data_IF_774583563859
#
_entry.id   IF_774583563859
#
_cell.length_a   1.000
_cell.length_b   1.000
_cell.length_c   1.000
_cell.angle_alpha   90.00
_cell.angle_beta   90.00
_cell.angle_gamma   90.00
#
_symmetry.space_group_name_H-M   'P 1'
#
loop_
_entity.id
_entity.type
_entity.pdbx_description
1 polymer ?
#
# COMPACT_ATOMS: atom_id res chain seq x y z
N UNK A 1 -4.14 22.50 7.48
CA UNK A 1 -4.21 21.10 6.87
C UNK A 1 -2.73 20.72 6.30
N UNK A 2 -2.34 19.09 7.19
CA UNK A 2 -1.85 18.73 7.65
C UNK A 2 -1.40 17.16 6.76
N UNK A 3 0.24 17.51 7.35
CA UNK A 3 0.29 15.80 6.68
C UNK A 3 2.42 15.61 6.99
N UNK A 4 2.27 14.69 7.94
CA UNK A 4 3.96 14.23 7.70
C UNK A 4 4.03 13.68 8.98
N UNK A 5 4.18 12.73 9.25
CA UNK A 5 5.50 11.32 9.35
C UNK A 5 5.24 10.12 10.84
N UNK A 6 5.32 9.15 10.08
CA UNK A 6 5.53 7.90 10.63
C UNK A 6 6.89 7.50 11.33
N UNK A 7 6.97 6.91 12.55
CA UNK A 7 7.87 6.12 12.79
C UNK A 7 7.81 5.70 14.29
N UNK A 8 8.74 4.18 14.78
CA UNK A 8 8.82 3.45 15.63
C UNK A 8 8.03 2.28 16.61
N UNK A 9 8.58 1.40 17.45
CA UNK A 9 8.98 0.48 17.36
C UNK A 9 9.20 -0.65 18.41
N UNK A 10 9.11 -1.91 18.01
CA UNK A 10 9.00 -2.82 18.91
C UNK A 10 7.98 -3.07 20.41
N UNK A 11 7.56 -3.85 20.66
CA UNK A 11 6.57 -4.08 21.63
C UNK A 11 7.27 -5.57 22.61
N UNK A 12 7.60 -5.00 23.89
CA UNK A 12 7.82 -6.18 24.78
C UNK A 12 6.66 -6.15 25.89
N UNK A 13 6.36 -7.86 26.08
CA UNK A 13 5.15 -8.07 26.33
C UNK A 13 4.56 -7.81 27.83
N UNK A 14 2.98 -7.71 27.79
CA UNK A 14 2.28 -8.00 29.24
C UNK A 14 0.82 -7.63 29.41
N UNK A 15 -0.27 -8.02 28.64
CA UNK A 15 -1.66 -7.63 29.70
C UNK A 15 -2.40 -8.21 27.74
N UNK A 16 -3.47 -9.20 28.39
CA UNK A 16 -4.53 -9.63 28.14
C UNK A 16 -4.60 -9.24 26.12
N UNK A 17 -3.89 -10.00 25.43
CA UNK A 17 -4.58 -9.17 23.70
C UNK A 17 -6.00 -9.78 23.65
N UNK A 18 -7.43 -9.09 23.42
CA UNK A 18 -8.23 -9.45 23.04
C UNK A 18 -7.66 -10.23 21.23
N UNK A 19 -7.97 -11.61 20.55
CA UNK A 19 -7.17 -11.43 19.69
C UNK A 19 -7.42 -11.16 18.15
N UNK A 20 -8.07 -9.56 17.90
CA UNK A 20 -8.32 -9.00 17.02
C UNK A 20 -8.38 -7.89 17.06
N UNK A 21 -7.62 -7.02 17.66
CA UNK A 21 -7.47 -5.53 17.80
C UNK A 21 -5.86 -5.35 16.85
N UNK A 22 -5.00 -5.74 16.54
CA UNK A 22 -4.34 -6.00 15.95
C UNK A 22 -4.38 -6.52 14.14
N UNK A 23 -4.60 -5.95 13.26
CA UNK A 23 -5.13 -5.89 12.03
C UNK A 23 -3.48 -6.76 11.28
N UNK A 24 -2.47 -5.37 11.10
CA UNK A 24 -1.37 -5.75 10.90
C UNK A 24 -0.49 -5.04 11.16
N UNK A 25 0.93 -5.43 10.89
CA UNK A 25 2.43 -5.23 11.10
C UNK A 25 2.92 -4.64 10.70
N UNK A 26 3.98 -3.61 10.35
CA UNK A 26 4.55 -3.32 9.07
C UNK A 26 6.23 -2.70 9.85
N UNK A 27 7.23 -3.82 8.96
CA UNK A 27 8.61 -3.82 9.24
C UNK A 27 9.50 -3.43 8.40
N UNK A 28 9.06 -3.64 6.84
CA UNK A 28 9.90 -3.27 5.72
C UNK A 28 10.14 -1.86 5.66
N UNK A 29 8.39 -1.71 4.85
CA UNK A 29 8.93 -0.05 4.59
C UNK A 29 8.55 0.96 5.68
N UNK A 30 8.10 0.65 6.37
CA UNK A 30 7.39 1.70 7.68
C UNK A 30 7.66 0.87 9.07
N UNK A 31 8.03 1.19 10.24
CA UNK A 31 7.71 0.59 11.32
C UNK A 31 6.12 0.84 12.33
N UNK A 32 4.91 0.03 12.32
CA UNK A 32 4.14 0.77 12.61
C UNK A 32 3.33 -0.62 12.73
N UNK A 33 1.89 -0.39 12.81
CA UNK A 33 0.76 -1.03 12.83
C UNK A 33 -0.10 -0.22 12.15
N UNK A 34 -1.60 -1.46 12.13
CA UNK A 34 -2.73 -1.18 12.38
C UNK A 34 -4.00 -1.29 12.81
N UNK A 35 -4.47 -1.58 13.38
CA UNK A 35 -5.20 -1.69 14.62
C UNK A 35 -6.97 -1.11 14.93
N UNK A 36 -7.76 -1.87 15.60
CA UNK A 36 -8.79 -1.49 15.57
C UNK A 36 -9.19 -0.98 17.40
N UNK A 37 -9.10 0.33 17.06
CA UNK A 37 -9.12 0.87 18.64
C UNK A 37 -10.01 1.99 18.96
N UNK A 38 -10.83 2.10 20.12
CA UNK A 38 -11.54 3.44 20.48
C UNK A 38 -10.92 4.91 20.49
N UNK A 39 -11.58 5.77 20.81
CA UNK A 39 -10.87 7.33 20.27
C UNK A 39 -10.05 7.12 21.67
N UNK A 40 -10.65 6.94 23.16
CA UNK A 40 -9.79 6.74 24.18
C UNK A 40 -9.01 6.40 24.47
N UNK A 41 -8.53 4.77 23.64
CA UNK A 41 -7.52 4.48 23.43
C UNK A 41 -6.54 5.06 22.94
N UNK A 42 -6.88 5.62 21.68
CA UNK A 42 -5.98 6.70 20.84
C UNK A 42 -5.27 8.12 21.62
N UNK A 43 -6.51 8.67 22.40
CA UNK A 43 -5.66 9.39 23.43
C UNK A 43 -4.76 8.84 24.66
N UNK A 44 -4.79 7.73 24.85
CA UNK A 44 -3.67 7.26 25.65
C UNK A 44 -2.70 6.73 25.12
N UNK A 45 -2.91 6.32 23.55
CA UNK A 45 -1.21 5.89 22.67
C UNK A 45 -0.53 6.89 22.75
N UNK A 46 -1.45 8.44 22.01
CA UNK A 46 -0.64 9.45 21.72
C UNK A 46 0.26 10.23 22.85
N UNK A 47 -0.35 9.84 24.22
CA UNK A 47 0.83 10.36 25.09
C UNK A 47 1.88 9.38 25.57
N UNK A 48 2.15 8.38 24.64
CA UNK A 48 3.10 7.37 25.28
C UNK A 48 4.24 7.77 24.00
N UNK A 49 5.73 7.69 24.82
CA UNK A 49 7.19 7.85 23.95
C UNK A 49 7.04 7.12 23.06
N UNK A 50 7.57 7.52 21.97
CA UNK A 50 7.29 6.88 20.36
C UNK A 50 6.08 6.56 19.17
N UNK A 51 5.28 7.55 20.09
CA UNK A 51 3.86 8.03 19.48
C UNK A 51 4.59 8.97 17.93
N UNK A 52 4.02 8.96 16.92
CA UNK A 52 4.38 10.10 16.33
C UNK A 52 3.07 10.18 15.22
N UNK A 53 2.59 9.64 14.76
CA UNK A 53 1.12 9.69 14.26
C UNK A 53 -0.13 8.61 14.35
N UNK A 54 -1.03 8.77 13.81
CA UNK A 54 -2.57 7.82 13.82
C UNK A 54 -3.44 8.75 12.89
N UNK A 55 -3.58 7.48 11.78
CA UNK A 55 -4.91 8.27 10.49
C UNK A 55 -5.51 6.93 10.90
N UNK A 56 -6.81 7.53 10.45
CA UNK A 56 -8.45 6.95 10.40
C UNK A 56 -7.74 5.97 8.69
N UNK A 57 -8.26 4.45 9.09
CA UNK A 57 -8.35 4.10 7.55
C UNK A 57 -9.25 4.47 7.11
N UNK A 58 -9.51 4.77 5.44
CA UNK A 58 -10.12 4.63 4.51
C UNK A 58 -10.25 3.66 3.48
N UNK A 59 -11.51 4.09 2.87
CA UNK A 59 -11.56 3.00 1.26
C UNK A 59 -11.42 4.61 0.73
N UNK A 60 -10.77 3.09 -0.52
CA UNK A 60 -10.04 4.27 -1.45
C UNK A 60 -11.30 3.99 -2.59
N UNK A 61 -11.26 4.31 -3.72
CA UNK A 61 -12.58 3.99 -4.51
C UNK A 61 -11.59 4.36 -6.34
N UNK A 62 -11.51 3.00 -7.18
CA UNK A 62 -10.67 3.51 -8.62
C UNK A 62 -11.36 4.15 -9.73
N UNK A 63 -9.96 5.37 -9.74
CA UNK A 63 -11.03 6.62 -10.84
C UNK A 63 -11.01 6.49 -12.19
N UNK A 64 -10.41 5.24 -13.26
CA UNK A 64 -10.68 5.13 -14.20
C UNK A 64 -10.36 3.14 -14.76
N UNK A 65 -10.73 3.00 -15.76
CA UNK A 65 -10.11 1.70 -15.86
C UNK A 65 -10.08 1.63 -17.59
N UNK A 66 -9.25 2.85 -17.89
CA UNK A 66 -8.91 2.53 -19.49
C UNK A 66 -8.10 3.44 -20.10
N UNK A 67 -6.62 3.25 -20.32
CA UNK A 67 -5.32 4.28 -20.04
C UNK A 67 -5.04 4.31 -21.40
N UNK A 68 -4.60 3.17 -22.29
CA UNK A 68 -3.76 3.07 -23.73
C UNK A 68 -4.55 4.24 -24.41
N UNK A 69 -5.53 4.35 -24.72
CA UNK A 69 -5.85 5.05 -25.61
C UNK A 69 -5.58 6.38 -25.40
N UNK A 70 -5.57 6.69 -23.93
CA UNK A 70 -5.46 8.07 -23.14
C UNK A 70 -4.42 8.48 -23.38
N UNK A 71 -3.13 7.44 -23.39
CA UNK A 71 -1.75 7.84 -23.19
C UNK A 71 -1.52 8.08 -24.83
N UNK A 72 -1.66 7.84 -25.86
CA UNK A 72 -1.59 7.50 -27.23
C UNK A 72 -0.62 6.70 -27.44
N UNK A 73 -0.15 5.61 -26.96
CA UNK A 73 0.65 4.63 -27.29
C UNK A 73 0.92 3.73 -28.48
N UNK A 74 1.38 3.63 -29.14
CA UNK A 74 1.90 2.76 -30.33
C UNK A 74 2.12 1.81 -30.33
N UNK A 75 2.06 0.70 -30.80
CA UNK A 75 3.46 -0.44 -31.03
C UNK A 75 4.44 -0.59 -32.02
N UNK A 76 4.18 0.25 -33.07
CA UNK A 76 4.85 -0.04 -34.30
C UNK A 76 6.42 1.98 -34.18
N UNK A 77 6.09 2.27 -32.95
CA UNK A 77 6.48 3.44 -32.73
C UNK A 77 6.49 4.47 -31.50
N UNK A 78 7.16 5.55 -31.45
CA UNK A 78 6.93 5.83 -30.03
C UNK A 78 7.56 4.93 -28.68
N UNK A 79 6.91 5.34 -27.68
CA UNK A 79 7.62 4.46 -26.49
C UNK A 79 7.82 3.27 -26.58
N UNK A 80 7.04 2.36 -26.84
CA UNK A 80 7.36 1.34 -26.54
C UNK A 80 8.46 0.52 -27.43
N UNK A 81 8.84 0.96 -28.56
CA UNK A 81 9.99 0.37 -29.33
C UNK A 81 11.32 1.30 -28.96
N UNK A 82 10.80 2.38 -28.03
CA UNK A 82 12.30 2.89 -27.97
C UNK A 82 12.73 2.72 -26.42
N UNK A 83 11.75 1.59 -25.86
CA UNK A 83 11.93 1.35 -24.28
C UNK A 83 12.15 0.05 -24.43
N UNK A 84 12.62 -0.68 -25.67
CA UNK A 84 12.71 -2.30 -25.70
C UNK A 84 11.24 -2.91 -25.58
N UNK A 85 10.22 -2.76 -25.68
CA UNK A 85 9.11 -2.75 -24.59
C UNK A 85 9.04 -3.11 -23.51
N UNK A 86 10.06 -2.82 -23.10
CA UNK A 86 10.17 -3.00 -21.09
C UNK A 86 10.78 -4.32 -21.02
N UNK A 87 11.75 -4.08 -21.97
CA UNK A 87 12.63 -5.90 -21.46
C UNK A 87 13.47 -5.42 -20.33
N UNK A 88 13.64 -6.10 -19.47
CA UNK A 88 14.26 -6.28 -18.06
C UNK A 88 13.93 -5.35 -16.82
N UNK A 89 12.85 -4.89 -17.27
CA UNK A 89 11.74 -3.98 -16.14
C UNK A 89 10.85 -4.52 -15.75
N UNK A 90 10.89 -5.20 -14.34
CA UNK A 90 9.87 -4.72 -13.06
C UNK A 90 8.98 -4.13 -12.68
N UNK A 91 7.96 -3.92 -13.10
CA UNK A 91 6.61 -3.12 -13.05
C UNK A 91 5.66 -3.56 -11.87
N UNK A 92 5.52 -3.35 -10.71
CA UNK A 92 4.74 -3.48 -9.91
C UNK A 92 3.53 -2.48 -9.93
N UNK A 93 2.56 -3.20 -10.29
CA UNK A 93 0.84 -2.63 -9.70
C UNK A 93 0.41 -2.90 -9.00
N UNK A 94 -0.03 -2.24 -7.80
CA UNK A 94 -1.29 -2.22 -6.74
C UNK A 94 -2.73 -2.03 -6.88
N UNK A 95 -3.19 -2.87 -7.59
CA UNK A 95 -4.89 -3.02 -7.83
C UNK A 95 -5.41 -3.97 -7.00
N UNK A 96 -6.95 -4.27 -7.71
CA UNK A 96 -7.52 -5.65 -7.25
C UNK A 96 -6.87 -6.66 -7.72
N UNK A 97 -6.12 -6.90 -8.54
CA UNK A 97 -5.57 -8.14 -8.83
C UNK A 97 -5.37 -7.96 -10.67
N UNK A 98 -4.63 -9.28 -10.86
CA UNK A 98 -4.66 -9.98 -12.43
C UNK A 98 -5.51 -11.23 -12.81
N UNK A 99 -5.66 -11.73 -13.88
CA UNK A 99 -6.28 -12.86 -14.02
C UNK A 99 -4.99 -13.33 -14.76
N UNK A 100 -4.42 -13.94 -13.97
CA UNK A 100 -2.96 -14.99 -14.49
C UNK A 100 -3.06 -15.69 -15.20
N UNK A 101 -4.40 -16.11 -15.52
CA UNK A 101 -4.72 -17.58 -17.02
C UNK A 101 -5.28 -16.89 -18.48
N UNK A 102 -5.10 -15.62 -18.39
CA UNK A 102 -5.47 -14.66 -19.37
C UNK A 102 -4.17 -15.19 -20.37
N UNK A 103 -4.57 -15.48 -21.60
CA UNK A 103 -3.39 -15.38 -22.88
C UNK A 103 -2.41 -13.99 -22.79
N UNK A 104 -2.98 -13.28 -22.42
CA UNK A 104 -2.17 -11.60 -22.27
C UNK A 104 -0.66 -12.22 -21.27
N UNK A 105 -0.67 -12.96 -20.50
CA UNK A 105 0.10 -12.83 -19.50
C UNK A 105 1.20 -14.73 -19.90
N UNK A 106 0.44 -15.25 -20.81
CA UNK A 106 1.48 -15.77 -21.24
C UNK A 106 3.04 -15.76 -22.28
N UNK A 107 4.09 -16.32 -21.78
CA UNK A 107 5.14 -15.59 -22.48
C UNK A 107 5.49 -16.82 -23.99
N UNK A 108 4.62 -18.00 -23.51
CA UNK A 108 4.81 -18.59 -25.05
C UNK A 108 4.55 -18.42 -26.68
#
# INVERSE_FOLDING_TARGET
>A
MSYGTLQFLKLSSGSSINPTRLLYSYDNAFHGFSAVMSEDELQVLEKLPGFVSASTDKMVTHDTTHTFEFLGLNPESGLWPASDYGEDVIVGVIDTGVLPESRSYMDD
#
